data_IF_727341203558
#
_entry.id   IF_727341203558
#
_cell.length_a   1.000
_cell.length_b   1.000
_cell.length_c   1.000
_cell.angle_alpha   90.00
_cell.angle_beta   90.00
_cell.angle_gamma   90.00
#
_symmetry.space_group_name_H-M   'P 1'
#
loop_
_entity.id
_entity.type
_entity.pdbx_description
1 polymer ?
#
# COMPACT_ATOMS: atom_id res chain seq x y z
N UNK A 1 -5.76 12.90 11.07
CA UNK A 1 -5.47 11.49 10.94
C UNK A 1 -4.83 11.55 9.22
N UNK A 2 -4.06 12.33 9.05
CA UNK A 2 -3.70 11.81 7.50
C UNK A 2 -2.36 12.13 7.40
N UNK A 3 -1.23 11.82 8.28
CA UNK A 3 -0.13 11.78 8.55
C UNK A 3 0.76 10.62 7.01
N UNK A 4 0.28 8.99 7.12
CA UNK A 4 0.62 8.24 6.97
C UNK A 4 0.21 8.27 5.66
N UNK A 5 -0.89 8.39 5.44
CA UNK A 5 -1.12 8.13 3.88
C UNK A 5 -0.91 8.93 2.84
N UNK A 6 -0.76 10.59 3.16
CA UNK A 6 -0.06 11.13 2.37
C UNK A 6 1.76 11.02 2.17
N UNK A 7 2.52 10.94 3.23
CA UNK A 7 3.84 10.39 2.92
C UNK A 7 3.78 8.88 2.04
N UNK A 8 2.99 7.98 1.76
CA UNK A 8 2.61 7.11 0.77
C UNK A 8 2.16 7.34 -0.16
N UNK A 9 2.01 8.28 -0.64
CA UNK A 9 1.45 8.74 -1.55
C UNK A 9 2.31 9.75 -2.62
N UNK A 10 3.48 10.22 -1.41
CA UNK A 10 4.36 11.28 -2.18
C UNK A 10 5.31 10.22 -2.22
N UNK A 11 5.40 8.83 -1.90
CA UNK A 11 6.18 7.70 -2.14
C UNK A 11 6.36 7.09 -3.77
N UNK A 12 4.85 6.91 -3.67
CA UNK A 12 4.24 6.03 -5.32
C UNK A 12 4.57 7.55 -6.48
N UNK A 13 4.32 8.75 -5.92
CA UNK A 13 4.40 9.78 -6.79
C UNK A 13 6.24 10.23 -7.31
N UNK A 14 6.80 9.67 -6.11
CA UNK A 14 8.50 9.87 -6.37
C UNK A 14 8.73 8.57 -7.01
N UNK A 15 8.46 7.74 -7.20
CA UNK A 15 8.65 6.72 -8.11
C UNK A 15 7.84 6.28 -9.65
N UNK A 16 7.19 7.48 -9.76
CA UNK A 16 6.42 7.71 -11.16
C UNK A 16 5.32 6.62 -11.34
N UNK A 17 4.61 6.28 -10.27
CA UNK A 17 3.83 5.60 -10.18
C UNK A 17 2.31 6.38 -10.87
N UNK A 18 1.16 6.04 -11.48
CA UNK A 18 0.52 5.95 -11.98
C UNK A 18 -0.68 5.86 -11.04
N UNK A 19 -1.77 6.29 -10.08
CA UNK A 19 -2.28 5.85 -9.04
C UNK A 19 -3.88 6.11 -9.67
N UNK A 20 -4.33 4.57 -10.32
CA UNK A 20 -5.28 4.56 -10.65
C UNK A 20 -6.98 4.46 -9.93
N UNK A 21 -6.55 4.06 -8.68
CA UNK A 21 -7.53 3.92 -7.37
C UNK A 21 -7.27 3.93 -6.33
N UNK A 22 -7.93 4.78 -5.30
CA UNK A 22 -7.55 4.74 -4.02
C UNK A 22 -8.28 4.28 -3.18
N UNK A 23 -8.58 3.34 -2.24
CA UNK A 23 -9.38 3.43 -1.57
C UNK A 23 -8.95 3.20 0.10
N UNK A 24 -8.96 4.35 1.24
CA UNK A 24 -8.68 3.70 2.64
C UNK A 24 -9.67 2.66 3.05
N UNK A 25 -9.49 1.46 3.46
CA UNK A 25 -9.99 0.39 4.16
C UNK A 25 -10.30 0.79 6.17
N UNK A 26 -9.94 1.82 6.40
CA UNK A 26 -9.59 2.39 7.87
C UNK A 26 -8.84 1.54 8.98
N UNK A 27 -8.90 1.72 10.16
CA UNK A 27 -8.25 0.82 11.17
C UNK A 27 -8.97 -0.40 11.70
N UNK A 28 -7.74 -1.39 11.55
CA UNK A 28 -9.01 -2.98 11.56
C UNK A 28 -8.29 -3.55 12.90
N UNK A 29 -8.52 -4.28 13.69
CA UNK A 29 -7.84 -5.50 14.27
C UNK A 29 -7.14 -6.53 13.30
N UNK A 30 -5.61 -6.64 13.22
CA UNK A 30 -5.03 -8.00 12.48
C UNK A 30 -5.73 -9.11 12.84
N UNK A 31 -5.19 -10.32 12.35
CA UNK A 31 -5.34 -11.31 12.58
C UNK A 31 -4.75 -11.84 13.60
N UNK A 32 -3.33 -11.38 13.77
CA UNK A 32 -2.12 -11.89 14.64
C UNK A 32 -1.38 -10.71 15.02
N UNK A 33 -0.73 -10.70 15.69
CA UNK A 33 0.38 -9.77 16.67
C UNK A 33 1.44 -9.54 15.55
N UNK A 34 1.79 -8.65 14.89
CA UNK A 34 2.92 -8.38 14.16
C UNK A 34 3.79 -7.85 14.52
N UNK A 35 5.55 -7.67 14.62
CA UNK A 35 6.43 -7.62 15.40
C UNK A 35 7.38 -6.78 13.78
N UNK A 36 7.51 -5.42 13.81
CA UNK A 36 8.40 -4.82 13.19
C UNK A 36 8.97 -3.69 13.71
N UNK A 37 10.38 -3.45 13.78
CA UNK A 37 11.04 -3.03 13.95
C UNK A 37 10.99 -2.66 15.59
N UNK A 38 11.07 -3.69 16.63
CA UNK A 38 10.95 -4.51 17.87
C UNK A 38 9.26 -3.92 18.31
N UNK A 39 8.39 -3.48 17.74
CA UNK A 39 7.18 -3.09 18.14
C UNK A 39 6.27 -3.75 17.75
N UNK A 40 5.22 -3.98 18.53
CA UNK A 40 4.26 -5.00 18.74
C UNK A 40 3.28 -4.07 18.11
N UNK A 41 2.38 -5.10 16.89
CA UNK A 41 1.34 -4.56 16.32
C UNK A 41 0.02 -5.33 16.38
N UNK A 42 -1.09 -4.74 17.13
CA UNK A 42 -2.23 -5.28 17.21
C UNK A 42 -3.63 -5.08 15.69
N UNK A 43 -3.03 -3.65 15.48
CA UNK A 43 -4.16 -2.86 14.60
C UNK A 43 -3.20 -2.39 13.80
N UNK A 44 -3.93 -2.12 12.59
CA UNK A 44 -3.26 -0.88 10.86
C UNK A 44 -4.50 -0.43 10.89
N UNK A 45 -3.79 0.45 10.10
CA UNK A 45 -4.61 1.09 8.75
C UNK A 45 -4.61 0.23 7.47
N UNK A 46 -5.42 -0.03 6.74
CA UNK A 46 -5.73 -0.68 5.35
C UNK A 46 -5.62 0.02 4.19
N UNK A 47 -4.95 0.52 3.48
CA UNK A 47 -5.11 0.95 2.04
C UNK A 47 -4.80 0.26 0.66
N UNK A 48 -5.62 0.28 0.26
CA UNK A 48 -5.81 -0.81 -1.05
C UNK A 48 -5.71 0.56 -2.47
N UNK A 49 -4.82 0.43 -2.92
CA UNK A 49 -4.59 1.28 -4.37
C UNK A 49 -4.41 0.82 -5.46
N UNK A 50 -4.88 0.80 -6.66
CA UNK A 50 -4.62 0.26 -7.80
C UNK A 50 -3.80 1.16 -8.59
N UNK A 51 -2.80 0.67 -9.16
CA UNK A 51 -1.72 1.35 -9.81
C UNK A 51 -1.31 1.11 -10.97
N UNK A 52 -0.60 2.03 -11.80
CA UNK A 52 0.19 1.65 -13.17
C UNK A 52 1.23 2.27 -13.03
N UNK A 53 2.20 1.18 -13.38
CA UNK A 53 3.44 1.75 -13.59
C UNK A 53 4.25 0.23 -13.94
N UNK A 54 5.56 0.67 -14.99
CA UNK A 54 6.65 -0.53 -15.12
C UNK A 54 7.61 -0.93 -14.52
N UNK A 55 7.77 -2.89 -14.65
CA UNK A 55 8.28 -3.33 -13.71
C UNK A 55 9.61 -2.81 -12.92
N UNK A 56 10.17 -2.08 -14.06
CA UNK A 56 10.92 -1.36 -13.42
C UNK A 56 11.53 -0.83 -12.30
N UNK A 57 9.30 0.61 -12.22
CA UNK A 57 9.50 1.34 -11.29
C UNK A 57 8.86 0.44 -10.05
N UNK A 58 7.84 -0.70 -10.39
CA UNK A 58 7.42 -1.58 -9.12
C UNK A 58 8.61 -2.52 -8.62
N UNK A 59 9.42 -2.88 -8.92
CA UNK A 59 10.75 -3.53 -7.58
C UNK A 59 11.33 -2.48 -7.53
N UNK A 60 11.67 -0.87 -7.31
CA UNK A 60 12.04 0.12 -6.89
C UNK A 60 11.15 0.50 -5.69
N UNK A 61 9.18 0.50 -5.96
CA UNK A 61 8.89 0.84 -4.80
C UNK A 61 8.75 -0.41 -3.48
N UNK A 62 8.37 -1.81 -4.34
CA UNK A 62 8.42 -2.94 -3.13
C UNK A 62 10.29 -2.53 -2.53
N UNK A 63 10.67 -2.14 -2.65
CA UNK A 63 11.91 -1.91 -1.99
C UNK A 63 11.93 -0.75 -1.02
N UNK A 64 11.00 0.27 -1.04
CA UNK A 64 11.10 1.41 -0.73
C UNK A 64 9.86 1.32 0.32
N UNK A 65 8.96 0.30 0.29
CA UNK A 65 7.88 0.50 0.59
C UNK A 65 8.09 -0.89 1.64
N UNK A 66 9.13 -1.70 1.34
CA UNK A 66 9.96 -2.55 2.44
C UNK A 66 10.20 -1.90 3.37
N UNK A 67 11.43 -0.41 3.40
CA UNK A 67 12.23 0.38 4.47
C UNK A 67 11.05 1.33 4.77
N UNK A 68 10.58 1.75 4.78
CA UNK A 68 9.31 2.55 4.81
C UNK A 68 8.96 2.19 6.69
N UNK A 69 9.50 3.19 7.42
CA UNK A 69 9.11 2.80 8.88
C UNK A 69 7.69 2.74 9.71
N UNK A 70 6.62 3.57 8.45
CA UNK A 70 5.28 3.61 8.89
C UNK A 70 4.56 2.42 7.84
N UNK A 71 5.25 1.80 7.53
CA UNK A 71 4.28 0.73 6.60
C UNK A 71 4.87 -1.05 7.89
N UNK A 72 3.50 -1.14 8.10
CA UNK A 72 4.08 -2.76 8.67
C UNK A 72 4.37 -3.73 7.87
N UNK A 73 3.12 -4.04 6.84
CA UNK A 73 3.77 -4.90 5.62
C UNK A 73 2.60 -4.29 4.59
N UNK A 74 3.64 -4.80 3.22
CA UNK A 74 2.92 -4.55 2.22
C UNK A 74 2.25 -6.10 1.15
N UNK A 75 1.58 -6.15 0.26
CA UNK A 75 1.44 -7.05 -0.72
C UNK A 75 1.18 -6.44 -2.29
N UNK A 76 2.22 -6.26 -3.07
CA UNK A 76 2.03 -6.36 -4.02
C UNK A 76 1.69 -7.28 -5.32
N UNK A 77 0.31 -7.50 -5.59
CA UNK A 77 -0.45 -8.46 -6.81
C UNK A 77 -0.79 -7.74 -8.17
N UNK A 78 -0.78 -8.70 -9.17
CA UNK A 78 -1.38 -7.92 -10.30
C UNK A 78 -2.83 -7.79 -10.46
N UNK A 79 -2.87 -6.31 -10.48
CA UNK A 79 -4.90 -6.77 -10.30
C UNK A 79 -5.30 -6.91 -11.09
N UNK A 80 -6.71 -7.44 -10.84
CA UNK A 80 -7.61 -8.45 -12.13
C UNK A 80 -8.28 -7.33 -12.80
N UNK A 81 -8.45 -7.70 -13.98
CA UNK A 81 -9.19 -6.65 -14.80
C UNK A 81 -10.64 -5.95 -14.55
N UNK A 82 -10.88 -5.08 -14.42
CA UNK A 82 -12.43 -4.91 -13.54
C UNK A 82 -12.82 -5.30 -14.79
N UNK A 83 -14.03 -6.25 -14.28
CA UNK A 83 -15.12 -7.01 -14.83
C UNK A 83 -16.15 -6.26 -15.15
N UNK A 84 -16.13 -5.11 -16.19
CA UNK A 84 -17.20 -4.47 -16.71
C UNK A 84 -18.76 -4.96 -16.07
N UNK A 85 -19.68 -4.46 -15.51
CA UNK A 85 -20.20 -4.99 -14.95
C UNK A 85 -21.47 -5.04 -16.70
N UNK A 86 -21.80 -6.19 -17.42
CA UNK A 86 -22.85 -5.88 -18.31
C UNK A 86 -24.20 -5.63 -17.47
N UNK A 87 -24.54 -4.54 -17.25
CA UNK A 87 -26.20 -3.70 -17.47
C UNK A 87 -26.79 -4.42 -18.34
#
# INVERSE_FOLDING_TARGET
MMAAQTELRDLLKKNKVTILEEIDWGKKQLAYTIKRAATRYTEANYLHWIVSAAPKQIAKLEFELHNASRVIRHLLVIAEPKKEQAA
#
